data_IF_445592040296
#
_entry.id   IF_445592040296
#
_cell.length_a   1.000
_cell.length_b   1.000
_cell.length_c   1.000
_cell.angle_alpha   90.00
_cell.angle_beta   90.00
_cell.angle_gamma   90.00
#
_symmetry.space_group_name_H-M   'P 1'
#
loop_
_entity.id
_entity.type
_entity.pdbx_description
1 polymer ?
#
# COMPACT_ATOMS: atom_id res chain seq x y z
N UNK A 1 20.37 0.43 -9.41
CA UNK A 1 20.00 0.61 -8.01
C UNK A 1 19.34 -0.70 -8.00
N UNK A 2 19.92 -1.74 -7.05
CA UNK A 2 19.32 -2.76 -6.64
C UNK A 2 17.85 -3.17 -5.90
N UNK A 3 16.84 -2.68 -6.64
CA UNK A 3 15.74 -2.51 -6.63
C UNK A 3 15.64 -4.16 -6.56
N UNK A 4 15.12 -5.24 -5.67
CA UNK A 4 15.29 -6.60 -6.36
C UNK A 4 15.75 -7.71 -5.67
N UNK A 5 14.46 -8.34 -5.40
CA UNK A 5 14.97 -10.14 -5.30
C UNK A 5 15.94 -9.90 -6.10
N UNK A 6 17.68 -10.87 -5.94
CA UNK A 6 18.27 -10.81 -6.50
C UNK A 6 17.93 -11.53 -8.18
N UNK A 7 18.11 -11.36 -9.07
CA UNK A 7 17.43 -10.93 -10.35
C UNK A 7 16.27 -11.37 -11.05
N UNK A 8 15.50 -10.35 -9.51
CA UNK A 8 14.08 -9.71 -10.59
C UNK A 8 14.56 -8.81 -11.61
N UNK A 9 15.33 -7.80 -11.17
CA UNK A 9 15.14 -6.78 -12.33
C UNK A 9 15.90 -7.18 -13.23
N UNK A 10 17.22 -7.63 -13.19
CA UNK A 10 17.52 -8.76 -14.52
C UNK A 10 16.82 -9.31 -15.47
N UNK A 11 15.40 -10.25 -14.83
CA UNK A 11 14.23 -10.94 -15.39
C UNK A 11 13.22 -9.55 -15.92
N UNK A 12 13.60 -8.77 -15.19
CA UNK A 12 12.93 -7.21 -16.14
C UNK A 12 13.20 -6.82 -17.25
N UNK A 13 14.76 -6.79 -16.97
CA UNK A 13 15.69 -6.30 -17.99
C UNK A 13 15.25 -7.24 -19.41
N UNK A 14 15.36 -8.83 -18.98
CA UNK A 14 15.24 -9.81 -20.03
C UNK A 14 14.07 -9.96 -21.05
N UNK A 15 12.66 -9.19 -20.10
CA UNK A 15 11.37 -9.02 -20.88
C UNK A 15 11.37 -7.74 -21.29
N UNK A 16 11.88 -6.57 -21.04
CA UNK A 16 11.96 -5.75 -21.85
C UNK A 16 10.86 -4.66 -21.19
N UNK A 17 10.71 -5.17 -20.06
CA UNK A 17 9.87 -4.69 -18.75
C UNK A 17 10.61 -3.37 -18.66
N UNK A 18 11.84 -3.11 -18.39
CA UNK A 18 12.67 -2.30 -18.07
C UNK A 18 14.12 -2.43 -18.61
N UNK A 19 14.21 -1.14 -19.40
CA UNK A 19 15.18 -0.69 -19.78
C UNK A 19 16.70 -0.74 -19.17
N UNK A 20 17.58 -1.20 -19.58
CA UNK A 20 19.10 -1.79 -18.43
C UNK A 20 19.55 -0.39 -18.01
N UNK A 21 19.63 0.88 -19.28
CA UNK A 21 20.35 2.03 -19.25
C UNK A 21 19.27 2.96 -18.65
N UNK A 22 18.37 3.22 -19.11
CA UNK A 22 17.32 4.33 -18.94
C UNK A 22 15.93 4.10 -17.42
N UNK A 23 15.82 2.73 -17.48
CA UNK A 23 15.06 2.44 -16.43
C UNK A 23 13.81 2.09 -17.15
N UNK A 24 12.93 2.29 -16.17
CA UNK A 24 10.89 2.68 -16.89
C UNK A 24 11.01 4.11 -17.31
N UNK A 25 10.67 4.00 -18.30
CA UNK A 25 10.16 5.66 -19.41
C UNK A 25 9.04 6.20 -18.68
N UNK A 26 9.25 7.83 -17.64
CA UNK A 26 7.98 8.14 -17.38
C UNK A 26 7.99 7.79 -16.21
N UNK A 27 8.29 6.96 -15.58
CA UNK A 27 8.20 6.46 -13.78
C UNK A 27 9.12 7.29 -12.88
N UNK A 28 8.36 7.47 -11.64
CA UNK A 28 9.14 7.53 -10.24
C UNK A 28 8.90 7.00 -9.61
N UNK A 29 10.39 6.99 -8.66
CA UNK A 29 10.06 6.13 -7.48
C UNK A 29 10.99 6.87 -6.61
N UNK A 30 10.76 7.27 -5.06
CA UNK A 30 11.12 7.74 -4.23
C UNK A 30 11.32 7.28 -3.46
N UNK A 31 13.21 7.13 -2.79
CA UNK A 31 13.21 6.68 -1.63
C UNK A 31 12.77 6.78 -0.42
N UNK A 32 13.24 6.40 0.60
CA UNK A 32 12.09 6.67 2.04
C UNK A 32 12.44 7.22 2.74
N UNK A 33 13.63 8.27 2.20
CA UNK A 33 14.37 9.67 3.27
C UNK A 33 14.81 10.00 1.86
N UNK A 34 14.25 11.46 1.86
CA UNK A 34 14.87 12.69 1.18
C UNK A 34 15.36 13.53 1.87
N UNK A 35 16.73 13.79 2.54
CA UNK A 35 16.98 15.24 3.10
C UNK A 35 17.03 16.39 2.00
N UNK A 36 17.68 17.69 2.82
CA UNK A 36 17.78 19.02 2.27
C UNK A 36 18.48 18.67 0.97
N UNK A 37 18.48 19.56 -0.15
CA UNK A 37 18.76 19.60 -1.67
C UNK A 37 18.74 18.24 -2.34
N UNK A 38 18.05 16.91 -1.88
CA UNK A 38 17.64 15.62 -2.83
C UNK A 38 18.84 15.28 -2.19
N UNK A 39 19.03 14.91 -1.30
CA UNK A 39 20.43 14.12 -0.55
C UNK A 39 19.31 12.82 0.04
N UNK A 40 19.72 11.86 -0.69
CA UNK A 40 18.87 10.47 -0.03
C UNK A 40 20.27 9.67 0.55
N UNK A 41 19.31 8.83 1.48
CA UNK A 41 20.40 7.82 2.18
C UNK A 41 19.81 6.22 1.85
N UNK A 42 20.51 6.27 0.54
CA UNK A 42 20.37 4.75 -0.62
C UNK A 42 20.93 3.86 0.33
N UNK A 43 20.81 3.37 1.59
CA UNK A 43 20.88 2.04 2.48
C UNK A 43 20.18 2.25 3.51
N UNK A 44 19.02 2.72 3.59
CA UNK A 44 17.65 2.76 4.35
C UNK A 44 16.50 2.08 3.60
N UNK A 45 15.74 1.00 3.88
CA UNK A 45 14.55 0.65 3.75
C UNK A 45 14.84 0.59 2.28
N UNK A 46 15.52 0.03 0.93
CA UNK A 46 15.62 -0.18 -0.08
C UNK A 46 14.28 -1.02 -1.03
N UNK A 47 13.82 -1.51 0.04
CA UNK A 47 13.05 -3.04 -0.74
C UNK A 47 11.26 -2.29 -0.84
N UNK A 48 11.36 -1.05 -0.29
CA UNK A 48 9.70 -0.07 -0.61
C UNK A 48 9.87 0.46 -1.20
N UNK A 49 8.51 0.33 -2.42
CA UNK A 49 8.46 0.97 -3.73
C UNK A 49 7.32 2.28 -3.26
N UNK A 50 6.79 1.85 -2.21
CA UNK A 50 5.37 2.59 -1.75
C UNK A 50 5.48 4.06 -1.86
N UNK A 51 6.59 4.82 -1.76
CA UNK A 51 6.80 6.08 -1.59
C UNK A 51 5.96 7.01 -2.28
N UNK A 52 5.51 6.99 -3.38
CA UNK A 52 5.18 7.68 -4.59
C UNK A 52 4.15 7.61 -4.60
N UNK A 53 3.44 6.08 -5.07
CA UNK A 53 1.94 5.88 -4.58
C UNK A 53 1.65 6.30 -2.78
N UNK A 54 1.91 6.43 -2.05
CA UNK A 54 1.53 6.72 -0.97
C UNK A 54 1.03 8.52 -0.91
N UNK A 55 2.26 8.81 -1.32
CA UNK A 55 2.36 10.68 -1.42
C UNK A 55 0.89 11.23 -2.27
N UNK A 56 0.85 9.97 -3.25
CA UNK A 56 -1.13 10.19 -4.23
C UNK A 56 -1.89 10.42 -2.74
N UNK A 57 -1.71 9.99 -1.39
CA UNK A 57 -3.17 10.24 -1.26
C UNK A 57 -3.41 11.38 -0.49
N UNK A 58 -2.33 11.72 -0.03
CA UNK A 58 -2.20 13.52 0.85
C UNK A 58 -2.71 14.28 -0.56
N UNK A 59 -2.21 14.69 -1.43
CA UNK A 59 -2.74 15.09 -3.22
C UNK A 59 -4.13 14.60 -3.19
N UNK A 60 -4.54 13.58 -3.37
CA UNK A 60 -6.02 13.60 -3.20
C UNK A 60 -7.05 14.23 -2.41
N UNK A 61 -6.80 14.04 -1.54
CA UNK A 61 -7.12 14.65 0.12
C UNK A 61 -7.32 16.06 -0.10
N UNK A 62 -6.06 16.36 -0.38
CA UNK A 62 -6.48 18.27 -0.67
C UNK A 62 -7.52 18.39 -1.71
N UNK A 63 -8.06 17.80 -2.98
CA UNK A 63 -8.49 17.39 -3.75
C UNK A 63 -9.85 17.64 -3.54
N UNK A 64 -10.24 16.52 -2.57
CA UNK A 64 -11.63 16.42 -1.94
C UNK A 64 -12.12 17.34 -1.33
N UNK A 65 -10.93 18.04 -0.50
CA UNK A 65 -11.66 18.91 0.27
C UNK A 65 -11.56 20.35 -0.47
N UNK A 66 -10.96 20.66 -1.30
CA UNK A 66 -10.93 21.85 -2.43
C UNK A 66 -11.76 21.74 -3.38
N UNK A 67 -11.74 20.75 -4.45
CA UNK A 67 -12.28 20.53 -5.78
C UNK A 67 -11.43 21.56 -6.68
N UNK A 68 -10.10 21.48 -6.41
CA UNK A 68 -9.32 22.33 -7.00
C UNK A 68 -8.72 21.44 -8.76
N UNK A 69 -9.53 21.91 -9.56
CA UNK A 69 -9.12 21.63 -10.88
C UNK A 69 -7.61 21.81 -10.99
N UNK A 70 -7.41 23.17 -10.96
CA UNK A 70 -6.06 23.77 -11.14
C UNK A 70 -5.04 23.33 -10.34
N UNK A 71 -5.02 22.54 -9.04
CA UNK A 71 -4.18 22.11 -8.61
C UNK A 71 -3.84 20.88 -9.22
N UNK A 72 -4.78 19.72 -9.69
CA UNK A 72 -4.82 18.43 -10.40
C UNK A 72 -3.95 18.76 -11.76
N UNK A 73 -3.97 19.72 -12.87
CA UNK A 73 -3.21 20.50 -13.82
C UNK A 73 -1.68 20.85 -13.81
N UNK A 74 -2.00 21.04 -12.15
CA UNK A 74 -0.40 21.87 -11.64
C UNK A 74 0.81 20.64 -11.67
N UNK A 75 0.44 19.49 -11.86
CA UNK A 75 1.47 18.52 -12.29
C UNK A 75 1.26 17.33 -10.99
N UNK A 76 0.10 17.03 -10.62
CA UNK A 76 -0.51 16.44 -9.54
C UNK A 76 -0.81 15.43 -10.23
N UNK A 77 -1.51 15.04 -11.38
CA UNK A 77 -2.14 14.46 -12.44
C UNK A 77 -0.64 13.53 -13.08
N UNK A 78 0.10 14.65 -13.56
CA UNK A 78 0.98 13.77 -13.99
C UNK A 78 2.26 13.34 -13.30
N UNK A 79 1.98 13.07 -11.80
CA UNK A 79 2.62 13.27 -10.42
C UNK A 79 2.39 11.40 -10.69
N UNK A 80 1.02 11.36 -10.41
CA UNK A 80 0.13 10.11 -10.06
C UNK A 80 0.11 9.28 -11.46
N UNK A 81 0.52 9.86 -12.67
CA UNK A 81 0.98 8.87 -13.69
C UNK A 81 2.06 8.12 -13.68
N UNK A 82 3.02 8.90 -13.46
CA UNK A 82 4.63 8.35 -13.37
C UNK A 82 4.54 7.68 -12.16
N UNK A 83 4.30 7.56 -10.92
CA UNK A 83 4.18 6.52 -9.75
C UNK A 83 3.67 5.32 -10.28
N UNK A 84 2.27 5.05 -11.23
CA UNK A 84 1.31 4.13 -11.37
C UNK A 84 2.42 3.39 -12.53
N UNK A 85 3.05 4.36 -13.20
CA UNK A 85 4.08 3.83 -14.66
C UNK A 85 5.14 3.15 -14.09
N UNK A 86 5.53 3.15 -12.91
CA UNK A 86 6.43 2.58 -12.48
C UNK A 86 6.09 0.89 -12.16
N UNK A 87 4.78 0.87 -11.82
CA UNK A 87 4.24 -0.32 -10.99
C UNK A 87 3.48 -0.99 -12.42
N UNK A 88 3.25 -0.23 -13.47
CA UNK A 88 2.86 -0.79 -14.73
C UNK A 88 4.12 -1.94 -15.27
N UNK A 89 5.64 -1.43 -15.08
CA UNK A 89 6.45 -2.22 -15.65
C UNK A 89 6.70 -3.17 -14.39
N UNK A 90 6.85 -2.96 -13.16
CA UNK A 90 6.79 -3.63 -12.40
C UNK A 90 6.11 -4.94 -12.12
N UNK A 91 4.81 -4.89 -11.93
CA UNK A 91 3.99 -6.22 -11.75
C UNK A 91 3.79 -6.72 -12.59
N UNK A 92 3.90 -8.37 -12.06
CA UNK A 92 3.82 -9.58 -12.88
C UNK A 92 2.74 -10.14 -12.80
N UNK A 93 1.93 -10.73 -14.16
CA UNK A 93 0.82 -11.20 -14.69
C UNK A 93 0.71 -12.56 -14.55
N UNK A 94 0.08 -12.91 -13.45
CA UNK A 94 0.20 -14.86 -13.41
C UNK A 94 -1.44 -15.11 -13.39
N UNK A 95 -1.32 -16.94 -13.68
CA UNK A 95 -2.17 -16.99 -13.94
C UNK A 95 -2.77 -17.63 -12.59
N UNK A 96 -4.20 -17.45 -12.07
CA UNK A 96 -5.03 -17.21 -11.03
C UNK A 96 -6.42 -17.90 -11.22
N UNK A 97 -6.79 -18.58 -10.11
CA UNK A 97 -8.00 -19.26 -10.19
C UNK A 97 -9.31 -18.54 -9.40
N UNK A 98 -8.60 -17.15 -9.23
CA UNK A 98 -9.21 -16.46 -7.87
C UNK A 98 -10.29 -15.75 -8.57
N UNK A 99 -10.18 -15.47 -9.92
CA UNK A 99 -11.06 -14.46 -10.42
C UNK A 99 -11.71 -14.82 -11.59
N UNK A 100 -12.56 -14.92 -12.80
CA UNK A 100 -13.27 -15.41 -13.97
C UNK A 100 -12.60 -14.93 -15.03
N UNK A 101 -11.38 -14.24 -15.14
CA UNK A 101 -10.48 -13.91 -16.41
C UNK A 101 -8.86 -15.07 -16.09
N UNK A 102 -9.34 -15.31 -15.33
CA UNK A 102 -7.95 -17.18 -15.03
C UNK A 102 -6.73 -15.80 -15.21
N UNK A 103 -6.28 -14.85 -14.50
CA UNK A 103 -4.95 -14.51 -14.19
C UNK A 103 -5.38 -13.32 -13.36
N UNK A 104 -4.11 -13.00 -12.65
CA UNK A 104 -4.10 -11.64 -11.57
C UNK A 104 -2.70 -10.77 -11.83
N UNK A 105 -2.88 -10.12 -11.42
CA UNK A 105 -1.73 -8.80 -11.25
C UNK A 105 -1.16 -9.24 -9.55
N UNK A 106 0.47 -9.68 -9.34
CA UNK A 106 1.38 -10.23 -8.67
C UNK A 106 2.62 -8.72 -8.23
N UNK A 107 2.35 -8.45 -6.75
CA UNK A 107 3.38 -7.58 -6.21
C UNK A 107 4.38 -7.91 -5.73
N UNK A 108 5.47 -8.09 -6.09
CA UNK A 108 6.73 -8.84 -5.60
C UNK A 108 7.71 -7.27 -5.38
N UNK A 109 7.34 -6.68 -3.90
CA UNK A 109 7.64 -6.03 -3.06
C UNK A 109 7.90 -5.98 -2.15
N UNK A 110 9.54 -5.06 -1.27
CA UNK A 110 9.56 -5.14 0.20
C UNK A 110 8.43 -4.73 1.09
N UNK A 111 8.34 -5.20 2.44
CA UNK A 111 7.58 -4.96 3.53
C UNK A 111 8.15 -4.31 4.71
N UNK A 112 7.59 -3.30 5.27
CA UNK A 112 7.88 -2.93 6.65
C UNK A 112 9.71 -3.01 6.71
N UNK A 113 10.50 -2.21 6.27
CA UNK A 113 11.72 -1.87 6.43
C UNK A 113 12.33 -4.00 6.23
N UNK A 114 11.85 -4.54 6.43
CA UNK A 114 12.24 -5.94 5.78
C UNK A 114 12.68 -6.44 4.62
N UNK A 115 12.04 -7.81 4.65
CA UNK A 115 12.35 -8.77 3.32
C UNK A 115 11.58 -8.31 1.93
N UNK A 116 11.59 -8.75 0.68
CA UNK A 116 10.64 -8.75 -0.05
C UNK A 116 9.34 -10.01 0.29
N UNK A 117 8.33 -9.47 -0.36
CA UNK A 117 6.83 -10.84 -0.02
C UNK A 117 6.38 -10.31 -1.34
N UNK A 118 5.39 -10.77 -1.38
CA UNK A 118 4.51 -11.17 -2.59
C UNK A 118 2.96 -10.51 -1.74
N UNK A 119 2.78 -9.54 -2.60
CA UNK A 119 1.63 -8.38 -2.26
C UNK A 119 1.85 -7.93 -0.75
N UNK A 120 2.64 -8.06 -0.60
CA UNK A 120 2.88 -6.35 0.54
C UNK A 120 1.36 -5.99 1.16
N UNK A 121 1.28 -5.96 2.05
CA UNK A 121 -0.02 -5.36 2.57
C UNK A 121 0.10 -4.05 2.24
N UNK A 122 1.11 -3.08 2.66
CA UNK A 122 0.94 -1.36 2.25
C UNK A 122 1.08 -1.16 1.14
N UNK A 123 1.90 -1.40 0.32
CA UNK A 123 2.65 -1.46 -1.22
C UNK A 123 1.37 -1.49 -1.73
N UNK A 124 0.46 -2.51 -1.72
CA UNK A 124 -0.73 -3.34 -2.39
C UNK A 124 -1.64 -2.23 -2.13
N UNK A 125 -1.69 -1.51 -1.14
CA UNK A 125 -2.89 -0.66 -0.89
C UNK A 125 -2.85 0.58 -1.17
N UNK A 126 -1.35 0.82 -1.51
CA UNK A 126 -0.76 2.47 -1.90
C UNK A 126 -1.20 2.88 -3.17
N UNK A 127 -0.48 1.12 -4.09
CA UNK A 127 -1.10 1.12 -5.16
C UNK A 127 -2.18 1.05 -5.82
N UNK A 128 -3.29 0.15 -5.07
CA UNK A 128 -4.84 0.44 -5.41
C UNK A 128 -5.17 1.55 -5.34
N UNK A 129 -5.09 2.63 -4.01
CA UNK A 129 -5.79 3.78 -3.74
C UNK A 129 -4.86 4.72 -5.15
N UNK A 130 -3.72 4.50 -5.47
CA UNK A 130 -3.04 5.52 -6.26
C UNK A 130 -3.61 5.16 -7.28
N UNK A 131 -3.82 3.95 -8.19
CA UNK A 131 -4.57 3.60 -9.25
C UNK A 131 -6.01 4.23 -9.37
N UNK A 132 -6.88 3.84 -8.52
CA UNK A 132 -8.26 4.41 -7.99
C UNK A 132 -8.31 6.17 -8.29
N UNK A 133 -7.85 6.67 -7.41
CA UNK A 133 -7.20 8.03 -7.75
C UNK A 133 -6.74 8.69 -9.06
N UNK A 134 -5.71 8.16 -9.69
CA UNK A 134 -5.28 7.86 -10.76
C UNK A 134 -6.68 8.13 -12.15
N UNK A 135 -7.81 6.77 -12.18
CA UNK A 135 -9.09 6.90 -12.97
C UNK A 135 -9.88 7.73 -12.35
N UNK A 136 -9.95 8.05 -11.52
CA UNK A 136 -10.55 9.17 -11.30
C UNK A 136 -10.50 11.08 -11.84
N UNK A 137 -9.58 11.00 -11.30
CA UNK A 137 -8.65 12.26 -11.89
C UNK A 137 -8.54 12.41 -13.51
N UNK A 138 -8.11 10.95 -14.11
CA UNK A 138 -8.46 11.16 -14.96
C UNK A 138 -9.79 11.16 -15.59
N UNK A 139 -10.47 11.00 -15.56
CA UNK A 139 -12.27 11.34 -15.51
C UNK A 139 -12.72 12.97 -15.35
N UNK A 140 -12.49 13.09 -14.31
CA UNK A 140 -12.23 14.71 -14.20
C UNK A 140 -11.87 15.57 -14.90
N UNK A 141 -10.80 15.46 -15.08
CA UNK A 141 -9.82 16.57 -16.43
C UNK A 141 -10.44 15.74 -18.03
N UNK A 142 -11.06 14.50 -18.29
CA UNK A 142 -11.60 13.76 -19.82
C UNK A 142 -9.96 13.89 -20.19
N UNK A 143 -9.38 13.32 -19.70
CA UNK A 143 -7.56 12.85 -20.52
C UNK A 143 -7.39 11.62 -20.11
N UNK A 144 -6.39 11.08 -21.11
CA UNK A 144 -5.76 9.67 -21.12
C UNK A 144 -6.72 8.31 -21.31
N UNK A 145 -7.93 8.90 -22.01
CA UNK A 145 -9.26 8.00 -21.95
C UNK A 145 -8.74 6.44 -22.34
N UNK A 146 -7.93 6.50 -23.47
CA UNK A 146 -7.22 4.83 -23.60
C UNK A 146 -6.33 4.16 -22.83
N UNK A 147 -5.70 5.17 -21.66
CA UNK A 147 -4.90 4.15 -20.85
C UNK A 147 -5.32 4.54 -20.00
N UNK A 148 -6.29 4.77 -19.46
CA UNK A 148 -7.54 4.45 -17.97
C UNK A 148 -8.12 3.52 -18.30
N UNK A 149 -8.22 2.67 -19.36
CA UNK A 149 -8.97 1.73 -19.56
C UNK A 149 -7.54 0.16 -19.24
N UNK A 150 -6.18 0.68 -19.77
CA UNK A 150 -5.37 -0.03 -18.65
C UNK A 150 -5.12 -0.27 -17.37
N UNK A 151 -5.13 0.92 -16.65
CA UNK A 151 -5.03 1.27 -15.13
C UNK A 151 -6.16 0.34 -14.38
N UNK A 152 -7.47 0.44 -15.05
CA UNK A 152 -9.17 -0.28 -15.11
C UNK A 152 -8.65 -1.76 -14.43
N UNK A 153 -8.01 -2.28 -15.92
CA UNK A 153 -7.72 -3.46 -15.71
C UNK A 153 -6.90 -3.66 -14.66
N UNK A 154 -5.74 -3.49 -14.60
CA UNK A 154 -4.73 -3.69 -13.45
C UNK A 154 -5.78 -4.01 -12.21
N UNK A 155 -6.24 -2.66 -11.85
CA UNK A 155 -6.88 -2.44 -10.76
C UNK A 155 -8.04 -3.62 -9.92
N UNK A 156 -8.56 -3.98 -11.32
CA UNK A 156 -9.76 -5.13 -11.50
C UNK A 156 -9.00 -6.73 -10.60
N UNK A 157 -7.74 -6.36 -11.58
CA UNK A 157 -6.99 -7.44 -11.17
C UNK A 157 -5.62 -7.86 -10.22
N UNK A 158 -5.88 -6.58 -9.52
CA UNK A 158 -4.79 -6.95 -8.46
C UNK A 158 -5.24 -7.61 -7.10
N UNK A 159 -4.21 -8.85 -7.08
CA UNK A 159 -4.38 -9.41 -5.64
C UNK A 159 -5.37 -8.89 -4.83
N UNK A 160 -6.31 -9.78 -4.11
CA UNK A 160 -6.78 -9.12 -2.71
C UNK A 160 -5.77 -8.69 -1.25
N UNK A 161 -6.58 -8.10 -0.54
CA UNK A 161 -5.70 -7.44 0.78
C UNK A 161 -5.31 -9.08 1.77
N UNK A 162 -3.44 -9.56 1.60
CA UNK A 162 -3.48 -10.78 2.63
C UNK A 162 -4.04 -10.56 3.69
N UNK A 163 -4.57 -11.63 3.37
CA UNK A 163 -4.95 -12.43 5.13
C UNK A 163 -4.39 -13.72 5.99
N UNK A 164 -4.61 -13.15 7.15
CA UNK A 164 -4.15 -15.08 8.07
C UNK A 164 -5.13 -15.01 8.90
N UNK A 165 -4.62 -16.28 9.60
CA UNK A 165 -6.37 -16.72 10.85
C UNK A 165 -5.02 -16.83 11.89
N UNK A 166 -5.57 -15.88 13.24
CA UNK A 166 -5.41 -15.78 14.38
C UNK A 166 -6.71 -16.07 15.22
N UNK A 167 -6.40 -17.16 16.29
CA UNK A 167 -7.78 -17.21 17.24
C UNK A 167 -9.12 -17.43 16.49
N UNK A 168 -9.02 -18.48 15.17
CA UNK A 168 -9.99 -19.03 14.68
C UNK A 168 -11.03 -17.24 13.43
N UNK A 169 -10.07 -16.32 13.93
CA UNK A 169 -10.45 -15.27 13.06
C UNK A 169 -9.59 -14.91 12.01
N UNK A 170 -10.34 -14.62 10.79
CA UNK A 170 -9.62 -13.78 9.84
C UNK A 170 -9.10 -12.07 9.89
N UNK A 171 -8.05 -11.89 9.99
CA UNK A 171 -7.48 -10.70 10.27
C UNK A 171 -6.34 -10.34 8.75
N UNK A 172 -6.15 -8.68 8.46
CA UNK A 172 -4.75 -8.97 7.75
C UNK A 172 -3.57 -9.38 7.74
N UNK A 173 -3.36 -9.43 7.00
CA UNK A 173 -1.57 -9.70 7.11
C UNK A 173 -0.49 -8.93 6.73
N UNK A 174 1.31 -8.80 6.93
CA UNK A 174 1.76 -7.83 6.03
C UNK A 174 1.76 -8.24 4.79
N UNK A 175 1.69 -9.38 4.03
CA UNK A 175 1.74 -10.29 2.43
C UNK A 175 1.44 -11.85 2.66
N UNK A 176 1.58 -11.84 1.70
CA UNK A 176 1.10 -13.75 1.14
C UNK A 176 2.64 -14.91 1.43
N UNK A 177 3.58 -14.24 1.02
CA UNK A 177 4.68 -14.55 1.54
C UNK A 177 6.31 -13.87 1.48
N UNK A 178 7.22 -14.47 1.92
CA UNK A 178 8.19 -13.42 1.87
C UNK A 178 9.38 -14.74 1.25
N UNK A 179 10.46 -13.72 0.37
CA UNK A 179 11.70 -14.13 0.37
C UNK A 179 12.80 -14.19 1.06
N UNK A 180 13.52 -15.71 1.64
CA UNK A 180 13.71 -16.02 2.37
C UNK A 180 15.52 -16.17 1.91
N UNK A 181 16.24 -15.76 1.05
CA UNK A 181 17.01 -15.94 0.21
C UNK A 181 17.35 -16.51 -0.95
N UNK A 182 16.43 -17.96 -1.13
CA UNK A 182 16.08 -18.74 -2.18
C UNK A 182 15.27 -19.06 -2.90
N UNK A 183 13.83 -18.73 -2.06
CA UNK A 183 12.58 -19.63 -2.29
C UNK A 183 11.71 -18.45 -2.11
N UNK A 184 10.39 -18.42 -2.37
CA UNK A 184 9.16 -18.07 -1.46
C UNK A 184 8.80 -18.65 -1.08
N UNK A 185 8.57 -18.24 0.49
CA UNK A 185 7.83 -19.26 1.58
C UNK A 185 6.49 -18.61 2.49
N UNK A 186 6.04 -19.27 3.29
CA UNK A 186 5.15 -18.25 3.97
C UNK A 186 5.79 -17.43 4.99
N UNK A 187 5.38 -16.34 5.34
CA UNK A 187 5.64 -15.47 6.20
C UNK A 187 5.87 -15.89 7.60
N UNK A 188 7.02 -15.97 7.94
CA UNK A 188 7.20 -16.39 9.76
C UNK A 188 6.43 -15.78 10.67
N UNK A 189 6.03 -14.30 10.12
CA UNK A 189 5.34 -13.62 11.31
C UNK A 189 4.59 -13.02 10.50
N UNK A 190 3.41 -13.40 10.23
CA UNK A 190 2.32 -12.38 9.05
C UNK A 190 1.40 -11.20 9.82
N UNK A 191 1.48 -11.09 11.14
CA UNK A 191 1.46 -9.89 12.13
C UNK A 191 2.72 -9.22 12.64
N UNK A 192 3.24 -8.19 12.66
CA UNK A 192 4.00 -7.52 13.31
C UNK A 192 3.72 -7.71 14.89
N UNK A 193 4.98 -8.19 15.10
CA UNK A 193 5.14 -8.35 16.73
C UNK A 193 5.14 -7.06 18.11
N UNK A 194 5.63 -5.92 17.28
CA UNK A 194 5.84 -4.55 18.08
C UNK A 194 4.24 -3.69 18.15
N UNK A 195 3.52 -4.41 17.49
CA UNK A 195 2.53 -3.56 17.70
C UNK A 195 2.19 -2.36 16.34
N UNK A 196 2.74 -2.24 15.31
CA UNK A 196 2.79 -1.88 14.44
C UNK A 196 1.95 -2.35 13.35
N UNK A 197 0.63 -1.71 12.96
CA UNK A 197 -0.31 -2.29 12.73
C UNK A 197 -0.56 -1.54 10.80
N UNK A 198 0.38 -1.67 10.27
CA UNK A 198 1.12 -1.44 8.66
C UNK A 198 0.14 -2.62 8.13
N UNK A 199 -0.52 -3.51 8.16
CA UNK A 199 -1.77 -4.11 7.45
C UNK A 199 -2.74 -3.92 7.57
N UNK A 200 -3.55 -2.62 8.58
CA UNK A 200 -4.59 -1.68 8.69
C UNK A 200 -4.51 -0.16 7.28
N UNK A 201 -2.89 -0.34 7.26
CA UNK A 201 -2.79 0.94 5.61
C UNK A 201 -3.98 0.21 4.73
N UNK A 202 -4.22 -0.44 4.65
CA UNK A 202 -5.66 -0.69 3.88
C UNK A 202 -6.72 -0.16 3.73
N UNK A 203 -6.95 0.63 4.99
CA UNK A 203 -7.78 1.45 5.44
C UNK A 203 -7.08 3.28 5.12
N UNK A 204 -6.14 3.53 5.51
CA UNK A 204 -5.36 4.71 5.68
C UNK A 204 -3.95 4.43 5.36
N UNK A 205 -3.39 4.73 3.90
CA UNK A 205 -3.56 5.64 2.64
C UNK A 205 -4.58 4.97 1.76
N UNK A 206 -4.64 3.64 1.75
CA UNK A 206 -4.97 2.59 0.65
C UNK A 206 -6.47 2.78 0.51
N UNK A 207 -7.34 2.84 1.35
CA UNK A 207 -8.71 2.68 1.28
C UNK A 207 -9.29 2.22 0.49
N UNK A 208 -8.49 0.92 0.16
CA UNK A 208 -8.98 -0.27 0.04
C UNK A 208 -10.44 -0.93 0.61
N UNK A 209 -10.26 -0.43 2.08
CA UNK A 209 -11.57 -0.71 3.07
C UNK A 209 -11.89 0.82 3.53
N UNK A 210 -12.99 1.10 3.87
CA UNK A 210 -13.72 2.25 4.78
C UNK A 210 -15.10 2.26 5.60
N UNK A 211 -15.15 3.72 5.84
CA UNK A 211 -16.46 3.40 6.57
C UNK A 211 -17.59 2.59 5.92
N UNK A 212 -18.06 2.25 4.66
CA UNK A 212 -18.60 2.16 3.80
C UNK A 212 -18.56 0.63 3.53
N UNK A 213 -17.57 -0.25 3.58
CA UNK A 213 -17.09 -1.86 3.83
C UNK A 213 -18.31 -2.19 4.33
N UNK A 214 -18.41 -3.76 3.57
CA UNK A 214 -19.68 -4.78 3.80
C UNK A 214 -19.14 -4.86 5.31
N UNK A 215 -19.97 -5.71 5.96
CA UNK A 215 -20.20 -5.55 7.32
C UNK A 215 -19.24 -7.11 7.42
N UNK A 216 -18.73 -7.89 6.94
CA UNK A 216 -17.50 -8.63 6.80
C UNK A 216 -16.26 -8.13 6.99
N UNK A 217 -16.15 -7.38 5.96
CA UNK A 217 -14.99 -6.43 6.23
C UNK A 217 -14.58 -5.97 7.28
N UNK A 218 -15.51 -4.86 7.42
CA UNK A 218 -15.29 -4.07 8.61
C UNK A 218 -15.17 -4.79 10.14
N UNK A 219 -15.45 -5.84 9.87
CA UNK A 219 -15.42 -7.24 11.26
C UNK A 219 -14.33 -7.47 10.81
N UNK A 220 -13.56 -7.82 9.78
CA UNK A 220 -12.26 -8.48 9.84
C UNK A 220 -11.18 -7.39 10.00
N UNK A 221 -11.68 -5.81 9.67
CA UNK A 221 -10.80 -4.96 10.02
C UNK A 221 -10.95 -4.59 12.05
N UNK A 222 -12.03 -5.21 12.51
CA UNK A 222 -12.23 -4.88 14.20
C UNK A 222 -11.29 -6.22 14.74
N UNK A 223 -11.29 -7.14 14.01
CA UNK A 223 -10.84 -8.28 14.22
C UNK A 223 -8.83 -8.45 14.57
N UNK A 224 -8.60 -6.98 13.62
CA UNK A 224 -7.46 -7.04 12.88
C UNK A 224 -6.95 -5.99 14.05
N UNK A 225 -7.54 -5.08 14.47
CA UNK A 225 -7.67 -4.08 15.81
C UNK A 225 -7.15 -4.84 16.88
N UNK A 226 -8.20 -5.89 17.27
CA UNK A 226 -8.61 -6.78 18.16
C UNK A 226 -6.98 -7.12 18.31
N UNK A 227 -6.11 -7.87 17.52
CA UNK A 227 -5.30 -8.31 17.75
C UNK A 227 -3.89 -7.14 17.60
N UNK A 228 -3.86 -6.65 17.38
CA UNK A 228 -3.01 -5.35 17.26
C UNK A 228 -2.79 -4.68 18.71
N UNK A 229 -4.50 -4.54 18.98
CA UNK A 229 -4.60 -3.76 20.44
C UNK A 229 -3.81 -4.67 21.87
N UNK A 230 -3.99 -6.21 21.74
CA UNK A 230 -3.90 -7.30 22.10
C UNK A 230 -1.85 -7.38 22.51
N UNK A 231 -1.32 -6.28 21.36
CA UNK A 231 0.40 -6.32 21.24
C UNK A 231 0.48 -4.50 21.47
N UNK A 232 -0.31 -3.95 22.17
CA UNK A 232 -0.24 -2.35 22.72
C UNK A 232 -0.10 -1.82 21.52
N UNK A 233 -0.75 -1.52 20.65
CA UNK A 233 -0.55 -0.82 18.88
C UNK A 233 -1.30 0.54 20.08
N UNK A 234 -2.48 0.66 20.71
CA UNK A 234 -2.96 1.99 20.88
C UNK A 234 -1.63 3.21 21.61
N UNK A 235 -0.70 2.35 22.19
CA UNK A 235 0.45 3.60 22.60
C UNK A 235 1.50 3.48 21.35
N UNK A 236 1.63 3.21 20.66
CA UNK A 236 2.41 3.12 19.65
C UNK A 236 2.93 4.29 19.43
N UNK A 237 4.20 4.95 20.10
CA UNK A 237 4.58 6.09 19.72
C UNK A 237 5.35 6.36 17.54
N UNK A 238 6.00 5.35 17.76
CA UNK A 238 6.54 5.60 16.41
C UNK A 238 5.66 6.01 14.96
N UNK A 239 4.57 5.46 15.16
CA UNK A 239 3.25 5.85 14.55
C UNK A 239 2.03 6.72 14.70
N UNK A 240 2.34 7.53 15.66
CA UNK A 240 1.51 8.04 16.29
C UNK A 240 0.08 7.43 16.15
N UNK A 241 0.13 6.18 16.66
CA UNK A 241 -0.49 5.07 16.55
C UNK A 241 -2.14 5.27 15.74
N UNK A 242 -1.63 4.68 14.23
CA UNK A 242 -2.82 5.34 13.20
C UNK A 242 -4.23 4.13 13.70
N UNK A 243 -4.07 3.20 14.79
CA UNK A 243 -5.21 2.92 15.13
C UNK A 243 -6.38 3.56 15.61
N UNK A 244 -5.68 4.77 15.94
CA UNK A 244 -7.14 5.66 15.89
C UNK A 244 -7.86 5.91 14.75
N UNK A 245 -7.53 6.69 13.86
CA UNK A 245 -8.42 7.40 12.59
C UNK A 245 -8.83 5.60 12.28
N UNK A 246 -7.88 4.54 11.96
CA UNK A 246 -8.34 3.01 11.44
C UNK A 246 -9.39 2.59 12.08
N UNK A 247 -9.54 2.55 13.77
CA UNK A 247 -10.79 2.11 14.79
C UNK A 247 -11.92 2.62 14.41
N UNK A 248 -12.20 4.22 13.77
CA UNK A 248 -13.03 4.97 13.31
C UNK A 248 -13.75 5.20 12.51
N UNK A 249 -12.70 4.77 11.17
CA UNK A 249 -13.31 4.51 10.17
C UNK A 249 -13.70 3.02 10.11
N UNK A 250 -13.37 1.93 10.55
CA UNK A 250 -13.92 0.52 10.72
C UNK A 250 -15.26 0.60 11.59
N UNK A 251 -15.39 1.65 12.22
CA UNK A 251 -16.64 1.44 13.13
C UNK A 251 -16.40 0.92 14.74
N UNK A 252 -15.21 0.54 15.11
CA UNK A 252 -14.85 0.29 16.14
C UNK A 252 -15.79 0.83 17.48
N UNK A 253 -16.20 0.08 18.65
CA UNK A 253 -16.67 0.97 19.81
C UNK A 253 -16.11 2.09 19.92
N UNK A 254 -17.09 3.11 20.11
CA UNK A 254 -16.53 4.52 20.40
C UNK A 254 -16.32 4.67 21.41
N UNK A 255 -16.58 4.47 22.66
CA UNK A 255 -16.38 4.08 24.26
C UNK A 255 -15.34 3.71 24.52
N UNK A 256 -14.85 2.63 23.67
CA UNK A 256 -12.99 1.79 23.65
C UNK A 256 -12.11 2.94 23.05
N UNK A 257 -12.76 3.74 21.83
CA UNK A 257 -11.26 4.80 20.65
C UNK A 257 -11.48 5.79 22.43
N UNK A 258 -12.17 6.25 22.72
CA UNK A 258 -12.37 7.35 23.39
C UNK A 258 -11.43 7.05 24.71
N UNK A 259 -11.58 6.14 25.66
CA UNK A 259 -11.22 5.31 26.42
C UNK A 259 -9.07 4.95 26.52
N UNK A 260 -9.17 4.09 25.40
CA UNK A 260 -7.69 4.63 24.82
C UNK A 260 -6.73 5.72 24.39
N UNK A 261 -7.27 6.51 23.82
CA UNK A 261 -7.12 8.24 23.60
C UNK A 261 -6.70 8.37 25.19
N UNK A 262 -7.39 8.50 25.58
CA UNK A 262 -7.23 9.26 27.25
C UNK A 262 -6.37 9.01 27.68
N UNK A 263 -6.09 7.24 28.06
CA UNK A 263 -4.95 6.94 28.42
C UNK A 263 -3.62 6.51 28.18
N UNK A 264 -3.64 6.96 26.49
CA UNK A 264 -2.39 7.51 25.78
C UNK A 264 -2.28 8.81 26.03
N UNK A 265 -3.04 9.76 26.31
CA UNK A 265 -3.12 11.23 26.74
C UNK A 265 -2.23 11.26 28.44
N UNK A 266 -2.94 10.21 28.85
CA UNK A 266 -2.68 10.74 30.55
C UNK A 266 -1.10 9.73 30.52
N UNK A 267 -0.78 8.92 30.10
CA UNK A 267 0.15 8.63 29.86
C UNK A 267 1.98 9.55 29.42
N UNK A 268 1.35 10.37 28.98
CA UNK A 268 2.69 11.12 28.04
C UNK A 268 2.70 12.87 29.27
N UNK A 269 1.57 12.83 29.97
CA UNK A 269 2.31 14.12 30.63
C UNK A 269 2.70 13.42 32.29
#
# INVERSE_FOLDING_TARGET
>A
MAYGIPDFVDQKIAKGDIDAENGIEGAILFPVGIGPWGMTLDNNYHNEALNAAYNSYLMTQYYEYTMDQEFLESGVYDYMKQAVAFYEAWLEKEDSTENEDGYEYVLYAGYNEGSWAVNPAVELAALKGALKNLIWFSEELGKDEDKRADWIEIYEHLGDQPTTTVNRKTVLALGEKQWNGSAWTDLTSPIPGDGNALPLDSMIPGEVYNYFSSPEDLQMIRDTIDVFSDRGAWSQINNFSRLFPEAVKSRYPIDTIVTKLVNVIDSQM
#
